data_IF_926448286147
#
_entry.id   IF_926448286147
#
_cell.length_a   1.000
_cell.length_b   1.000
_cell.length_c   1.000
_cell.angle_alpha   90.00
_cell.angle_beta   90.00
_cell.angle_gamma   90.00
#
_symmetry.space_group_name_H-M   'P 1'
#
loop_
_entity.id
_entity.type
_entity.pdbx_description
1 polymer ?
#
# COMPACT_ATOMS: atom_id res chain seq x y z
N UNK A 1 -8.98 -4.10 14.92
CA UNK A 1 -9.01 -4.76 13.93
C UNK A 1 -9.58 -4.55 12.57
N UNK A 2 -10.43 -3.15 13.06
CA UNK A 2 -11.22 -2.89 11.81
C UNK A 2 -10.27 -1.48 11.30
N UNK A 3 -9.35 -1.03 11.31
CA UNK A 3 -8.34 -0.47 11.06
C UNK A 3 -6.92 -1.06 9.69
N UNK A 4 -7.05 -2.81 10.32
CA UNK A 4 -6.50 -3.35 9.82
C UNK A 4 -7.38 -3.85 8.39
N UNK A 5 -8.24 -4.23 8.48
CA UNK A 5 -9.47 -4.31 7.49
C UNK A 5 -9.32 -3.55 6.47
N UNK A 6 -9.29 -1.60 6.77
CA UNK A 6 -9.35 -0.83 5.86
C UNK A 6 -7.90 -1.05 4.99
N UNK A 7 -6.73 -0.83 5.53
CA UNK A 7 -5.53 -1.08 4.68
C UNK A 7 -5.64 -2.30 4.11
N UNK A 8 -5.80 -3.20 4.39
CA UNK A 8 -6.13 -4.66 3.30
C UNK A 8 -6.97 -4.64 2.13
N UNK A 9 -8.16 -3.77 2.69
CA UNK A 9 -8.93 -3.62 1.06
C UNK A 9 -8.27 -2.82 0.34
N UNK A 10 -7.83 -1.31 0.73
CA UNK A 10 -7.08 -0.71 0.00
C UNK A 10 -5.66 -0.82 -0.84
N UNK A 11 -5.01 -2.26 -0.09
CA UNK A 11 -3.80 -2.73 -0.83
C UNK A 11 -4.39 -3.73 -1.68
N UNK A 12 -5.31 -4.22 -1.68
CA UNK A 12 -6.14 -5.37 -2.79
C UNK A 12 -6.67 -4.71 -3.86
N UNK A 13 -7.23 -3.85 -3.70
CA UNK A 13 -7.79 -2.64 -4.74
C UNK A 13 -6.85 -2.30 -5.47
N UNK A 14 -5.84 -1.98 -5.13
CA UNK A 14 -4.64 -0.89 -5.82
C UNK A 14 -4.09 -2.45 -6.76
N UNK A 15 -3.68 -3.86 -6.35
CA UNK A 15 -2.91 -4.58 -6.26
C UNK A 15 -3.44 -5.06 -7.57
N UNK A 16 -5.36 -4.83 -7.28
CA UNK A 16 -6.04 -5.00 -8.95
C UNK A 16 -6.05 -4.45 -10.19
N UNK A 17 -6.19 -3.00 -9.56
CA UNK A 17 -5.76 -1.88 -10.42
C UNK A 17 -4.83 -1.86 -11.05
N UNK A 18 -3.74 -2.09 -10.45
CA UNK A 18 -2.45 -1.98 -11.69
C UNK A 18 -1.96 -3.70 -11.81
N UNK A 19 -2.64 -4.73 -11.59
CA UNK A 19 -2.49 -6.04 -12.21
C UNK A 19 -0.70 -6.81 -11.27
N UNK A 20 -0.57 -5.59 -10.34
CA UNK A 20 1.08 -6.00 -9.83
C UNK A 20 0.99 -5.71 -8.20
N UNK A 21 2.16 -6.11 -7.52
CA UNK A 21 2.52 -6.02 -6.35
C UNK A 21 2.92 -4.40 -6.24
N UNK A 22 3.10 -4.05 -4.50
CA UNK A 22 3.08 -2.54 -4.73
C UNK A 22 4.92 -2.43 -4.61
N UNK A 23 5.33 -3.30 -4.57
CA UNK A 23 7.16 -3.12 -4.73
C UNK A 23 6.95 -3.29 -6.26
N UNK A 24 7.03 -3.96 -7.45
CA UNK A 24 6.88 -3.42 -8.87
C UNK A 24 6.38 -2.69 -9.35
N UNK A 25 5.11 -1.98 -8.50
CA UNK A 25 4.63 -0.55 -9.09
C UNK A 25 5.40 0.45 -8.72
N UNK A 26 6.25 0.46 -7.45
CA UNK A 26 6.95 1.34 -6.97
C UNK A 26 8.06 1.90 -7.44
N UNK A 27 8.96 0.73 -8.34
CA UNK A 27 10.10 0.70 -9.00
C UNK A 27 9.48 0.77 -10.43
N UNK A 28 8.63 0.41 -11.13
CA UNK A 28 7.74 0.64 -12.25
C UNK A 28 7.26 2.69 -12.68
N UNK A 29 7.16 3.20 -11.50
CA UNK A 29 6.79 4.48 -11.48
C UNK A 29 8.27 5.12 -11.45
N UNK A 30 9.00 4.61 -10.39
CA UNK A 30 10.60 5.53 -10.33
C UNK A 30 11.20 6.11 -11.82
N UNK A 31 11.24 7.76 -11.11
CA UNK A 31 11.81 8.43 -12.27
C UNK A 31 11.20 8.53 -13.64
N UNK A 32 9.74 8.24 -13.47
CA UNK A 32 8.51 8.67 -14.39
C UNK A 32 7.93 10.13 -14.45
N UNK A 33 8.04 10.66 -15.50
CA UNK A 33 6.48 11.63 -15.08
C UNK A 33 5.23 10.76 -15.44
N UNK A 34 4.67 10.73 -14.25
CA UNK A 34 2.83 10.10 -13.65
C UNK A 34 2.14 11.19 -13.56
N UNK A 35 0.99 10.65 -14.22
CA UNK A 35 -0.10 11.63 -13.32
C UNK A 35 -0.70 12.14 -12.10
N UNK A 36 -1.03 13.00 -11.17
CA UNK A 36 -1.86 12.98 -10.16
C UNK A 36 -2.08 11.53 -9.85
N UNK A 37 -3.32 11.39 -10.63
CA UNK A 37 -3.88 10.00 -10.48
C UNK A 37 -2.86 8.79 -9.73
N UNK A 38 -1.71 8.54 -10.58
CA UNK A 38 -1.50 7.55 -10.24
C UNK A 38 -0.34 8.04 -8.88
N UNK A 39 -0.13 9.56 -8.47
CA UNK A 39 0.76 9.24 -7.39
C UNK A 39 -0.02 9.29 -6.59
N UNK A 40 -1.10 9.84 -6.34
CA UNK A 40 -1.82 9.89 -5.41
C UNK A 40 -2.24 8.18 -4.86
N UNK A 41 -2.69 7.25 -5.57
CA UNK A 41 -2.51 6.10 -5.36
C UNK A 41 -0.80 5.37 -5.16
N UNK A 42 -0.64 6.32 -5.74
CA UNK A 42 1.47 5.55 -4.87
C UNK A 42 1.04 5.70 -3.43
N UNK A 43 0.84 6.87 -3.15
CA UNK A 43 0.97 7.65 -1.61
C UNK A 43 0.02 6.67 -0.95
N UNK A 44 -1.32 6.18 -1.60
CA UNK A 44 -2.19 5.69 -0.62
C UNK A 44 -1.85 4.25 -0.05
N UNK A 45 -1.31 3.62 -1.63
CA UNK A 45 -0.42 2.26 -1.31
C UNK A 45 0.63 2.54 -0.35
N UNK A 46 1.40 3.70 -0.24
CA UNK A 46 2.79 3.20 0.65
C UNK A 46 2.07 3.44 2.05
N UNK A 47 1.15 4.30 2.37
CA UNK A 47 0.56 4.30 3.41
C UNK A 47 -0.21 3.32 3.80
N UNK A 48 -0.79 2.46 3.38
CA UNK A 48 -1.50 1.07 3.29
C UNK A 48 -0.42 0.14 3.43
N UNK A 49 0.60 -0.21 2.84
CA UNK A 49 1.87 -0.90 3.55
C UNK A 49 2.80 -0.42 4.58
N UNK A 50 2.71 0.72 4.93
CA UNK A 50 3.59 1.18 6.21
C UNK A 50 2.19 0.91 7.31
N UNK A 51 1.24 1.15 7.25
CA UNK A 51 0.10 0.63 8.59
C UNK A 51 -0.04 -0.60 8.66
N UNK A 52 -0.04 -1.34 7.70
CA UNK A 52 0.19 -2.80 7.96
C UNK A 52 0.92 -3.57 8.69
N UNK A 53 2.22 -2.92 7.96
CA UNK A 53 3.57 -3.40 9.14
C UNK A 53 3.39 -2.42 10.50
N UNK A 54 3.08 -1.88 10.49
CA UNK A 54 3.05 -0.97 11.99
C UNK A 54 2.18 -2.04 12.67
N UNK A 55 0.78 -2.25 12.31
CA UNK A 55 -0.04 -3.55 13.09
C UNK A 55 0.49 -4.48 13.52
N UNK A 56 1.05 -4.84 12.51
CA UNK A 56 1.77 -6.36 12.62
C UNK A 56 2.58 -6.31 13.54
N UNK A 57 3.44 -5.75 13.59
CA UNK A 57 4.28 -5.37 14.71
C UNK A 57 4.11 -5.43 16.20
N UNK A 58 2.65 -4.33 16.03
CA UNK A 58 1.86 -3.80 17.84
C UNK A 58 1.73 -5.67 17.82
N UNK A 59 0.76 -6.27 17.29
CA UNK A 59 0.57 -7.47 17.41
C UNK A 59 1.25 -8.67 17.62
N UNK A 60 2.70 -8.47 17.80
CA UNK A 60 4.02 -9.16 17.64
C UNK A 60 4.65 -8.73 19.22
N UNK A 61 4.36 -7.78 19.61
CA UNK A 61 4.84 -7.07 20.94
C UNK A 61 4.35 -7.40 22.34
N UNK A 62 2.65 -8.06 21.82
CA UNK A 62 1.71 -8.63 22.61
C UNK A 62 2.28 -10.59 22.59
N UNK A 63 3.36 -10.58 22.90
CA UNK A 63 3.00 -11.65 23.37
C UNK A 63 4.53 -12.09 24.48
#
# INVERSE_FOLDING_TARGET
MRKKNKYLFMMKNLEKKYAMKFKDFEKKIKNKAIDYATEKDYLDWDMAVTALEDIKDELKGIN
#
